data_IF_127226433535
#
_entry.id   IF_127226433535
#
_cell.length_a   1.000
_cell.length_b   1.000
_cell.length_c   1.000
_cell.angle_alpha   90.00
_cell.angle_beta   90.00
_cell.angle_gamma   90.00
#
_symmetry.space_group_name_H-M   'P 1'
#
loop_
_entity.id
_entity.type
_entity.pdbx_description
1 polymer ?
#
# COMPACT_ATOMS: atom_id res chain seq x y z
N UNK A 1 13.20 -4.05 1.84
CA UNK A 1 12.13 -3.48 2.89
C UNK A 1 10.80 -4.60 2.70
N UNK A 2 10.14 -4.16 3.51
CA UNK A 2 8.67 -4.43 4.04
C UNK A 2 7.42 -4.21 4.20
N UNK A 3 6.28 -4.45 3.29
CA UNK A 3 4.94 -3.81 3.13
C UNK A 3 4.44 -4.74 3.89
N UNK A 4 3.57 -4.32 4.82
CA UNK A 4 2.30 -5.49 5.20
C UNK A 4 0.67 -4.72 4.51
N UNK A 5 0.19 -6.05 4.41
CA UNK A 5 -1.04 -5.61 3.81
C UNK A 5 -1.48 -6.44 5.05
N UNK A 6 -2.79 -5.77 5.51
CA UNK A 6 -4.07 -5.83 6.62
C UNK A 6 -4.77 -6.54 5.80
N UNK A 7 -4.73 -7.82 5.69
CA UNK A 7 -6.00 -8.83 4.56
C UNK A 7 -6.60 -9.70 5.40
N UNK A 8 -7.95 -10.37 5.12
CA UNK A 8 -8.31 -11.75 5.40
C UNK A 8 -8.10 -12.14 4.16
N UNK A 9 -7.18 -14.16 4.88
CA UNK A 9 -7.08 -14.86 3.76
C UNK A 9 -8.33 -16.20 3.26
N UNK A 10 -8.77 -15.77 1.74
CA UNK A 10 -9.68 -16.83 1.45
C UNK A 10 -9.32 -17.96 0.71
N UNK A 11 -8.41 -17.88 0.42
CA UNK A 11 -7.75 -19.43 0.18
C UNK A 11 -6.00 -18.82 -0.24
N UNK A 12 -5.53 -19.96 -0.42
CA UNK A 12 -4.05 -19.75 -0.56
C UNK A 12 -3.42 -19.05 -1.62
N UNK A 13 -3.83 -18.75 -2.22
CA UNK A 13 -3.84 -17.81 -3.71
C UNK A 13 -4.77 -16.54 -3.65
N UNK A 14 -5.47 -16.25 -2.69
CA UNK A 14 -6.34 -15.40 -2.90
C UNK A 14 -7.03 -14.79 -1.40
N UNK A 15 -6.48 -13.22 -1.45
CA UNK A 15 -6.38 -12.20 -0.30
C UNK A 15 -7.18 -11.20 -0.25
N UNK A 16 -8.21 -10.80 0.66
CA UNK A 16 -9.16 -9.95 0.69
C UNK A 16 -8.56 -8.98 1.41
N UNK A 17 -8.10 -7.78 1.07
CA UNK A 17 -7.79 -6.52 1.31
C UNK A 17 -8.44 -5.09 1.78
N UNK A 18 -10.04 -5.31 0.99
CA UNK A 18 -10.66 -4.55 1.60
C UNK A 18 -11.69 -4.24 2.92
N UNK A 19 -11.32 -2.94 3.47
CA UNK A 19 -12.01 -2.53 4.80
C UNK A 19 -12.70 -1.69 4.59
N UNK A 20 -14.33 -2.10 5.40
CA UNK A 20 -15.14 -0.94 5.44
C UNK A 20 -15.19 -0.27 5.75
N UNK A 21 -15.90 1.32 5.10
CA UNK A 21 -15.69 2.43 5.35
C UNK A 21 -15.65 2.79 7.28
N UNK A 22 -16.57 2.01 8.45
CA UNK A 22 -16.92 2.31 9.07
C UNK A 22 -15.36 2.15 10.30
N UNK A 23 -14.49 1.25 9.49
CA UNK A 23 -12.72 1.75 10.48
C UNK A 23 -12.17 2.74 10.06
N UNK A 24 -12.93 3.43 8.78
CA UNK A 24 -11.66 4.69 8.69
C UNK A 24 -11.08 5.56 9.81
N UNK A 25 -12.61 5.93 10.63
CA UNK A 25 -12.43 6.96 11.76
C UNK A 25 -11.30 6.26 13.31
N UNK A 26 -11.66 5.00 13.24
CA UNK A 26 -10.77 4.30 14.32
C UNK A 26 -9.58 4.23 13.94
N UNK A 27 -8.81 4.16 12.51
CA UNK A 27 -7.56 4.08 12.10
C UNK A 27 -6.90 5.27 12.07
N UNK A 28 -7.90 6.19 11.74
CA UNK A 28 -7.48 7.71 11.57
C UNK A 28 -6.00 8.24 12.82
N UNK A 29 -7.41 7.77 14.02
CA UNK A 29 -7.12 8.20 15.44
C UNK A 29 -6.17 7.33 16.17
N UNK A 30 -6.37 6.02 15.43
CA UNK A 30 -5.01 4.82 16.80
C UNK A 30 -3.91 5.19 15.97
N UNK A 31 -3.60 5.52 14.34
CA UNK A 31 -2.56 5.84 13.87
C UNK A 31 -1.77 7.10 13.86
N UNK A 32 -2.73 8.12 14.11
CA UNK A 32 -2.67 9.49 13.99
C UNK A 32 -2.30 9.57 12.47
N UNK A 33 -3.01 9.35 11.70
CA UNK A 33 -2.77 9.34 10.22
C UNK A 33 -3.55 10.66 9.77
N UNK A 34 -2.57 11.21 8.59
CA UNK A 34 -2.80 13.02 8.18
C UNK A 34 -3.19 12.45 6.60
N UNK A 35 -4.01 13.48 6.38
CA UNK A 35 -4.53 13.21 4.75
C UNK A 35 -3.15 14.30 3.66
N UNK A 36 -3.16 13.37 2.93
CA UNK A 36 -2.05 13.69 2.13
C UNK A 36 -2.24 13.78 0.53
N UNK A 37 -3.38 13.92 0.44
CA UNK A 37 -3.89 14.07 -1.13
C UNK A 37 -4.41 12.77 -1.93
N UNK A 38 -5.29 13.38 -3.07
CA UNK A 38 -5.55 12.53 -4.00
C UNK A 38 -4.39 11.57 -5.16
N UNK A 39 -4.08 10.61 -4.82
CA UNK A 39 -2.97 9.91 -5.79
C UNK A 39 -4.11 8.95 -6.64
N UNK A 40 -3.08 8.84 -8.08
CA UNK A 40 -3.06 8.07 -9.06
C UNK A 40 -2.34 6.67 -8.95
N UNK A 41 -2.41 5.80 -9.11
CA UNK A 41 -1.24 4.66 -9.25
C UNK A 41 -1.58 3.68 -10.09
N UNK A 42 -0.68 3.76 -11.17
CA UNK A 42 -0.53 2.54 -12.22
C UNK A 42 0.30 1.43 -12.06
N UNK A 43 0.01 0.55 -12.40
CA UNK A 43 0.94 -0.94 -12.76
C UNK A 43 0.98 -1.00 -13.67
N UNK A 44 2.51 -1.16 -14.46
CA UNK A 44 2.88 -2.04 -15.89
C UNK A 44 3.97 -3.14 -15.50
N UNK A 45 3.72 -4.10 -15.11
CA UNK A 45 4.89 -5.18 -14.56
C UNK A 45 4.74 -5.11 -13.39
N UNK A 46 6.47 -4.84 -13.22
CA UNK A 46 6.77 -4.71 -11.88
C UNK A 46 6.92 -2.58 -11.93
N UNK A 47 6.56 -2.11 -12.72
CA UNK A 47 6.66 -0.35 -12.78
C UNK A 47 5.40 0.38 -11.50
N UNK A 48 5.81 0.61 -10.80
CA UNK A 48 4.82 1.31 -10.48
C UNK A 48 4.84 2.81 -10.32
N UNK A 49 3.78 3.42 -10.85
CA UNK A 49 3.96 4.87 -11.74
C UNK A 49 2.73 5.17 -10.72
N UNK A 50 3.00 6.41 -9.89
CA UNK A 50 2.46 7.48 -8.80
C UNK A 50 2.72 8.59 -9.34
N UNK A 51 1.56 9.38 -9.12
CA UNK A 51 1.59 10.74 -9.24
C UNK A 51 -0.01 11.63 -8.63
N UNK A 52 0.14 12.61 -8.17
CA UNK A 52 -0.26 13.69 -7.00
C UNK A 52 -1.11 14.76 -7.85
N UNK A 53 -0.74 14.84 -9.06
CA UNK A 53 -0.96 15.54 -9.96
C UNK A 53 0.41 16.67 -10.57
N UNK A 54 1.54 16.57 -9.55
CA UNK A 54 2.51 17.78 -9.88
C UNK A 54 3.19 16.94 -11.38
N UNK A 55 3.06 15.31 -10.97
CA UNK A 55 4.02 14.94 -12.05
C UNK A 55 4.06 13.19 -11.58
N UNK A 56 5.00 12.79 -12.84
CA UNK A 56 4.83 10.67 -12.16
C UNK A 56 6.09 10.49 -11.28
N UNK A 57 6.46 9.71 -10.54
CA UNK A 57 7.52 8.84 -10.18
C UNK A 57 7.12 7.59 -10.73
N UNK A 58 8.23 7.02 -10.93
CA UNK A 58 8.52 5.93 -11.37
C UNK A 58 9.40 4.95 -10.65
N UNK A 59 9.27 3.55 -9.88
CA UNK A 59 9.45 3.15 -9.32
C UNK A 59 9.21 1.35 -9.87
N UNK A 60 10.78 1.26 -10.37
CA UNK A 60 10.72 -0.58 -10.34
C UNK A 60 10.79 -1.19 -8.90
N UNK A 61 10.18 -2.33 -9.09
CA UNK A 61 9.72 -3.32 -7.81
C UNK A 61 10.17 -4.55 -7.91
N UNK A 62 10.87 -5.55 -7.14
CA UNK A 62 10.83 -6.10 -7.15
C UNK A 62 10.99 -7.08 -5.66
N UNK A 63 10.00 -8.24 -5.85
CA UNK A 63 9.13 -9.07 -4.75
C UNK A 63 10.78 -10.17 -4.38
N UNK A 64 10.98 -10.12 -3.09
CA UNK A 64 11.69 -11.16 -2.61
C UNK A 64 11.20 -12.43 -2.01
N UNK A 65 10.26 -11.66 -1.50
CA UNK A 65 9.58 -13.24 -0.68
C UNK A 65 8.22 -12.59 -0.20
N UNK A 66 7.04 -13.30 -0.37
CA UNK A 66 5.70 -12.87 0.04
C UNK A 66 5.24 -14.13 1.18
N UNK A 67 4.81 -13.82 2.54
CA UNK A 67 4.35 -14.70 3.51
C UNK A 67 3.06 -14.41 4.09
N UNK A 68 1.77 -15.18 4.49
CA UNK A 68 0.48 -14.74 5.23
C UNK A 68 1.04 -15.39 6.64
N UNK A 69 0.46 -14.47 7.21
CA UNK A 69 0.97 -14.51 8.87
C UNK A 69 -0.01 -13.74 9.55
N UNK A 70 -0.58 -14.29 10.48
CA UNK A 70 -1.87 -13.71 11.14
C UNK A 70 -3.17 -13.33 10.56
N UNK A 71 -3.54 -12.24 10.31
CA UNK A 71 -3.82 -11.31 9.24
C UNK A 71 -3.29 -10.11 8.18
N UNK A 72 -2.17 -10.32 7.52
CA UNK A 72 -1.29 -9.88 6.97
C UNK A 72 -0.33 -10.60 6.32
N UNK A 73 -0.64 -10.12 4.94
CA UNK A 73 -0.07 -10.64 3.80
C UNK A 73 1.53 -9.73 3.68
N UNK A 74 2.00 -10.23 3.85
CA UNK A 74 4.07 -9.95 4.36
C UNK A 74 4.67 -9.71 2.52
N UNK A 75 5.02 -8.86 2.25
CA UNK A 75 5.97 -8.44 0.81
C UNK A 75 7.10 -8.32 1.47
N UNK A 76 8.16 -9.09 1.36
CA UNK A 76 9.34 -8.23 1.19
C UNK A 76 9.83 -7.96 -0.17
N UNK A 77 10.45 -6.45 -0.44
CA UNK A 77 10.80 -5.99 -1.84
C UNK A 77 11.94 -5.34 -1.72
N UNK A 78 12.36 -4.56 -2.75
CA UNK A 78 13.24 -3.64 -3.30
C UNK A 78 12.17 -3.22 -4.09
N UNK A 79 12.55 -1.93 -4.06
CA UNK A 79 12.36 -0.47 -5.00
C UNK A 79 13.40 0.26 -5.55
N UNK A 80 13.86 0.63 -6.66
CA UNK A 80 14.65 1.16 -7.25
C UNK A 80 13.47 2.75 -8.25
N UNK A 81 14.10 3.64 -8.29
CA UNK A 81 13.85 4.37 -8.89
C UNK A 81 14.25 4.56 -10.99
N UNK A 82 13.25 4.34 -11.71
CA UNK A 82 13.50 4.44 -13.05
C UNK A 82 13.30 5.31 -14.34
N UNK A 83 13.79 4.80 -15.50
CA UNK A 83 13.25 6.00 -16.11
C UNK A 83 12.14 5.94 -16.89
N UNK A 84 11.66 7.39 -17.20
CA UNK A 84 10.01 7.77 -17.27
C UNK A 84 10.18 7.16 -18.64
N UNK A 85 8.62 6.60 -18.94
CA UNK A 85 8.74 6.64 -19.93
C UNK A 85 6.77 6.82 -20.19
N UNK A 86 6.70 6.63 -21.86
CA UNK A 86 5.26 6.34 -22.13
C UNK A 86 4.55 5.64 -21.80
N UNK A 87 3.65 5.35 -21.10
CA UNK A 87 2.78 4.18 -20.83
C UNK A 87 1.54 4.49 -21.69
N UNK A 88 0.73 3.13 -21.43
CA UNK A 88 -0.81 2.76 -22.34
C UNK A 88 -1.08 1.48 -21.94
N UNK A 89 -2.30 1.39 -21.80
CA UNK A 89 -2.92 0.16 -20.88
C UNK A 89 -2.18 -0.80 -19.95
N UNK A 90 -1.84 0.07 -19.30
CA UNK A 90 -1.24 -0.57 -18.00
C UNK A 90 -2.00 -1.54 -16.83
N UNK A 91 -1.74 -2.88 -16.90
CA UNK A 91 -2.25 -4.15 -15.76
C UNK A 91 -2.96 -3.71 -14.80
N UNK A 92 -2.79 -2.22 -14.08
CA UNK A 92 -3.97 -1.74 -12.68
C UNK A 92 -3.84 -0.80 -13.28
N UNK A 93 -4.91 0.07 -12.64
CA UNK A 93 -4.85 1.47 -12.46
C UNK A 93 -6.22 2.12 -11.25
N UNK A 94 -5.43 3.08 -10.45
CA UNK A 94 -6.58 3.34 -9.08
C UNK A 94 -6.12 4.65 -8.50
N UNK A 95 -7.40 5.42 -8.36
CA UNK A 95 -7.37 6.48 -7.45
C UNK A 95 -7.96 6.44 -6.00
N UNK A 96 -7.07 7.42 -5.19
CA UNK A 96 -7.30 7.13 -3.66
C UNK A 96 -7.15 8.32 -3.18
N UNK A 97 -8.25 8.54 -2.02
CA UNK A 97 -7.37 9.64 -1.06
C UNK A 97 -6.75 8.87 -0.42
N UNK A 98 -5.17 9.58 0.12
CA UNK A 98 -4.16 8.82 0.75
C UNK A 98 -4.07 9.61 2.11
N UNK A 99 -4.34 8.55 2.99
CA UNK A 99 -3.55 9.15 4.63
C UNK A 99 -2.38 8.41 4.71
N UNK A 100 -1.30 8.94 5.71
CA UNK A 100 -0.40 8.73 6.30
C UNK A 100 0.14 9.00 7.30
N UNK A 101 0.63 8.49 7.96
CA UNK A 101 1.90 8.79 9.30
C UNK A 101 2.97 7.96 9.65
N UNK A 102 4.19 8.62 10.15
CA UNK A 102 5.10 7.98 10.37
C UNK A 102 5.37 7.60 11.55
N UNK A 103 5.56 6.88 12.67
CA UNK A 103 5.96 6.44 13.72
C UNK A 103 7.36 5.41 13.71
N UNK A 104 8.37 6.44 14.30
CA UNK A 104 9.74 5.50 14.47
C UNK A 104 10.08 5.01 12.98
N UNK A 105 10.44 3.87 13.19
CA UNK A 105 10.80 2.94 11.34
C UNK A 105 9.39 2.94 10.81
N UNK A 106 8.41 2.91 11.40
CA UNK A 106 7.13 2.13 10.69
C UNK A 106 6.46 3.36 10.14
N UNK A 107 6.44 3.38 8.39
CA UNK A 107 4.86 4.29 8.22
C UNK A 107 3.55 3.76 7.62
N UNK A 108 2.65 3.91 8.14
CA UNK A 108 1.09 3.54 8.30
C UNK A 108 0.67 4.09 6.77
N UNK A 109 -0.10 3.30 6.25
CA UNK A 109 -0.80 3.93 4.82
C UNK A 109 -1.69 3.62 4.90
N UNK A 110 -3.10 4.48 4.98
CA UNK A 110 -4.58 3.88 4.52
C UNK A 110 -4.79 4.58 3.19
N UNK A 111 -5.42 4.24 2.47
CA UNK A 111 -5.50 4.53 1.00
C UNK A 111 -7.24 4.55 0.94
N UNK A 112 -8.39 5.34 0.85
CA UNK A 112 -9.46 5.40 0.94
C UNK A 112 -10.04 5.36 -0.48
N UNK A 113 -10.53 4.23 -1.02
CA UNK A 113 -11.05 4.36 -2.51
C UNK A 113 -12.65 4.84 -2.54
N UNK A 114 -13.11 4.58 -3.33
CA UNK A 114 -14.44 5.26 -3.62
C UNK A 114 -15.64 4.11 -3.04
N UNK A 115 -15.34 2.62 -2.35
CA UNK A 115 -16.16 1.95 -2.22
C UNK A 115 -15.77 0.54 -0.86
N UNK A 116 -14.40 1.42 -0.53
CA UNK A 116 -13.49 0.68 0.38
C UNK A 116 -12.53 0.92 0.86
N UNK A 117 -12.03 0.64 2.03
CA UNK A 117 -10.23 1.51 2.56
C UNK A 117 -9.43 0.11 2.35
N UNK A 118 -7.95 0.07 2.09
CA UNK A 118 -6.98 -0.78 2.58
C UNK A 118 -5.93 -0.11 3.16
N UNK A 119 -5.57 -0.77 3.88
CA UNK A 119 -4.49 -0.37 5.34
C UNK A 119 -3.04 -1.16 5.23
N UNK A 120 -2.41 -0.64 4.81
CA UNK A 120 -0.98 -1.25 5.23
C UNK A 120 0.01 -0.18 6.14
N UNK A 121 1.21 -1.49 6.14
CA UNK A 121 2.18 -0.30 6.54
C UNK A 121 3.97 -0.42 6.22
N UNK A 122 4.70 0.17 6.16
CA UNK A 122 6.11 -0.03 5.34
C UNK A 122 7.59 0.07 6.27
N UNK A 123 7.72 -0.84 6.54
CA UNK A 123 9.01 -0.32 7.48
C UNK A 123 10.42 -1.40 7.25
N UNK A 124 11.37 -0.93 7.48
CA UNK A 124 13.02 -1.52 7.00
C UNK A 124 12.70 -2.94 7.27
N UNK A 125 12.45 -3.75 8.40
CA UNK A 125 12.60 -4.96 9.17
C UNK A 125 11.48 -5.40 9.29
N UNK A 126 11.51 -6.58 9.74
CA UNK A 126 10.66 -7.76 10.17
C UNK A 126 9.93 -7.22 11.32
N UNK A 127 8.87 -6.76 11.66
CA UNK A 127 8.31 -6.43 13.04
C UNK A 127 7.38 -7.28 13.12
N UNK A 128 7.26 -7.64 14.63
CA UNK A 128 6.13 -8.24 15.55
C UNK A 128 5.27 -7.40 15.74
N UNK A 129 4.57 -6.88 14.49
CA UNK A 129 3.25 -6.10 14.95
C UNK A 129 1.98 -6.58 15.26
N UNK A 130 1.78 -6.45 16.26
CA UNK A 130 0.21 -6.88 17.11
C UNK A 130 -0.68 -5.44 17.20
N UNK A 131 -1.22 -5.66 15.77
CA UNK A 131 -2.49 -4.44 15.51
C UNK A 131 -3.92 -5.74 14.89
N UNK A 132 -4.78 -5.70 15.67
CA UNK A 132 -5.83 -5.86 15.58
C UNK A 132 -5.96 -6.91 16.59
#
# INVERSE_FOLDING_TARGET
MYLYHYCKKINDYLFEERIPFDKKNFLIKKFRLQYNGMFKEYWDKNVRILTDGEGFRFDYITDDSVVYKGNYLINKFESKICTKYSFYNVDCEMEYRLYTATQGMVRYILKEYDTYLTFEYECPNITNIKLF
#
